data_IF_237096652263
#
_entry.id   IF_237096652263
#
_cell.length_a   1.000
_cell.length_b   1.000
_cell.length_c   1.000
_cell.angle_alpha   90.00
_cell.angle_beta   90.00
_cell.angle_gamma   90.00
#
_symmetry.space_group_name_H-M   'P 1'
#
loop_
_entity.id
_entity.type
_entity.pdbx_description
1 polymer ?
#
# COMPACT_ATOMS: atom_id res chain seq x y z
N UNK A 1 -21.43 -2.95 -10.25
CA UNK A 1 -21.43 -4.26 -10.41
C UNK A 1 -20.06 -4.45 -11.37
N UNK A 2 -19.28 -5.95 -10.42
CA UNK A 2 -18.07 -6.63 -10.82
C UNK A 2 -18.19 -7.64 -11.75
N UNK A 3 -17.03 -7.73 -12.66
CA UNK A 3 -17.36 -8.50 -13.85
C UNK A 3 -15.72 -9.40 -13.38
N UNK A 4 -15.86 -10.34 -13.07
CA UNK A 4 -14.64 -11.48 -13.25
C UNK A 4 -14.48 -12.22 -14.60
N UNK A 5 -13.41 -12.70 -15.14
CA UNK A 5 -13.20 -13.11 -16.22
C UNK A 5 -11.88 -14.22 -15.85
N UNK A 6 -11.94 -15.15 -15.25
CA UNK A 6 -10.78 -16.19 -15.21
C UNK A 6 -10.74 -17.19 -16.40
N UNK A 7 -9.58 -16.42 -17.46
CA UNK A 7 -9.11 -17.67 -18.02
C UNK A 7 -8.03 -18.19 -17.81
N UNK A 8 -8.06 -19.49 -18.01
CA UNK A 8 -7.19 -20.69 -17.38
C UNK A 8 -6.60 -21.40 -18.69
N UNK A 9 -5.60 -20.63 -19.33
CA UNK A 9 -5.09 -21.09 -20.85
C UNK A 9 -3.41 -22.04 -20.42
N UNK A 10 -3.37 -23.02 -21.17
CA UNK A 10 -2.52 -23.87 -21.54
C UNK A 10 -1.86 -23.06 -22.88
N UNK A 11 -1.10 -23.14 -22.85
CA UNK A 11 -0.13 -23.25 -24.42
C UNK A 11 1.39 -22.85 -24.22
N UNK A 12 2.46 -23.78 -24.58
CA UNK A 12 3.56 -23.77 -24.92
C UNK A 12 3.51 -22.53 -26.14
N UNK A 13 5.24 -21.77 -26.39
CA UNK A 13 5.77 -21.09 -27.44
C UNK A 13 5.09 -20.44 -28.52
N UNK A 14 5.89 -19.56 -29.23
CA UNK A 14 6.90 -19.37 -29.82
C UNK A 14 7.26 -17.65 -30.54
N UNK A 15 8.52 -17.27 -30.23
CA UNK A 15 9.20 -16.42 -30.95
C UNK A 15 9.03 -15.93 -32.33
N UNK A 16 8.91 -14.60 -32.77
CA UNK A 16 9.30 -13.99 -33.64
C UNK A 16 9.36 -12.77 -34.02
N UNK A 17 9.30 -11.64 -34.01
CA UNK A 17 10.64 -10.81 -34.55
C UNK A 17 10.29 -9.81 -35.37
N UNK A 18 10.64 -8.42 -35.20
CA UNK A 18 11.49 -7.34 -36.69
C UNK A 18 10.64 -6.79 -36.67
N UNK A 19 10.39 -5.43 -36.94
CA UNK A 19 10.26 -4.28 -38.08
C UNK A 19 10.49 -2.98 -37.68
N UNK A 20 11.86 -2.74 -38.08
CA UNK A 20 12.25 -1.28 -38.01
C UNK A 20 11.67 -0.20 -38.77
N UNK A 21 11.53 0.87 -38.58
CA UNK A 21 11.91 2.38 -39.45
C UNK A 21 10.83 3.45 -40.09
N UNK A 22 10.82 4.72 -39.75
CA UNK A 22 11.63 5.96 -40.13
C UNK A 22 11.00 6.76 -39.79
N UNK A 23 11.71 7.53 -39.39
CA UNK A 23 12.16 8.77 -39.55
C UNK A 23 11.56 10.11 -40.41
N UNK A 24 10.59 11.43 -40.37
CA UNK A 24 11.79 12.24 -40.95
C UNK A 24 10.40 13.70 -40.19
N UNK A 25 10.97 14.50 -39.88
CA UNK A 25 11.26 15.58 -40.12
C UNK A 25 10.66 16.55 -41.32
N UNK A 26 10.10 17.72 -41.29
CA UNK A 26 10.37 19.26 -41.56
C UNK A 26 9.75 20.38 -40.78
N UNK A 27 10.29 21.29 -40.47
CA UNK A 27 10.06 22.49 -40.29
C UNK A 27 9.31 23.21 -41.32
N UNK A 28 8.99 24.47 -40.46
CA UNK A 28 8.54 25.88 -41.36
C UNK A 28 7.91 26.46 -40.37
N UNK A 29 8.95 27.87 -40.14
CA UNK A 29 8.59 29.10 -39.78
C UNK A 29 8.54 29.85 -41.28
N UNK A 30 8.34 31.37 -41.23
CA UNK A 30 7.36 32.34 -39.83
C UNK A 30 6.99 33.12 -40.63
N UNK A 31 6.67 34.30 -40.11
CA UNK A 31 6.71 35.86 -40.49
C UNK A 31 5.03 36.37 -39.85
N UNK A 32 4.96 36.80 -39.06
CA UNK A 32 4.78 38.59 -39.03
C UNK A 32 3.51 39.44 -39.59
N UNK A 33 2.74 40.05 -38.93
CA UNK A 33 3.32 41.73 -38.19
C UNK A 33 2.00 42.37 -37.89
N UNK A 34 2.17 43.14 -36.99
CA UNK A 34 1.49 43.78 -36.32
C UNK A 34 0.61 45.31 -36.92
N UNK A 35 -0.16 45.37 -36.57
CA UNK A 35 -1.15 46.59 -36.31
C UNK A 35 -1.59 47.30 -34.86
N UNK A 36 -1.48 48.36 -34.61
CA UNK A 36 -1.10 49.35 -33.36
C UNK A 36 -2.37 50.23 -34.03
N UNK A 37 -3.26 50.43 -32.85
CA UNK A 37 -3.49 51.82 -32.28
C UNK A 37 -5.00 51.21 -31.58
N UNK A 38 -5.18 51.40 -30.48
CA UNK A 38 -6.10 52.78 -29.68
C UNK A 38 -7.90 52.19 -29.44
N UNK A 39 -7.91 51.91 -28.76
CA UNK A 39 -9.02 52.67 -28.12
C UNK A 39 -9.19 52.36 -26.37
N UNK A 40 -8.35 53.85 -26.03
CA UNK A 40 -8.65 54.05 -24.31
C UNK A 40 -10.24 54.32 -23.85
N UNK A 41 -11.12 53.16 -23.79
CA UNK A 41 -12.32 53.44 -22.97
C UNK A 41 -12.19 52.90 -21.85
N UNK A 42 -12.21 54.06 -20.52
CA UNK A 42 -12.71 54.31 -18.99
C UNK A 42 -13.59 52.60 -18.90
N UNK A 43 -12.55 51.82 -18.77
CA UNK A 43 -12.51 50.62 -17.60
C UNK A 43 -12.15 51.29 -16.09
N UNK A 44 -12.81 51.37 -15.16
CA UNK A 44 -12.32 51.52 -13.75
C UNK A 44 -12.59 49.72 -13.45
N UNK A 45 -10.81 49.40 -13.07
CA UNK A 45 -11.09 48.50 -12.64
C UNK A 45 -11.81 48.77 -11.19
N UNK A 46 -12.52 48.10 -11.16
CA UNK A 46 -13.90 48.07 -9.88
C UNK A 46 -12.55 46.66 -9.12
N UNK A 47 -11.66 47.33 -8.29
CA UNK A 47 -10.67 46.43 -7.57
C UNK A 47 -11.61 45.75 -6.65
N UNK A 48 -12.07 44.47 -7.16
CA UNK A 48 -12.61 43.28 -5.79
C UNK A 48 -11.01 43.16 -5.26
N UNK A 49 -11.22 44.18 -3.87
CA UNK A 49 -10.27 43.49 -2.81
C UNK A 49 -10.84 41.94 -2.58
N UNK A 50 -10.34 40.88 -3.43
CA UNK A 50 -10.54 39.62 -2.45
C UNK A 50 -9.54 40.03 -1.31
N UNK A 51 -10.23 40.06 -0.56
CA UNK A 51 -9.52 39.44 1.27
C UNK A 51 -8.56 38.61 0.82
N UNK A 52 -7.62 38.22 0.30
CA UNK A 52 -6.78 37.04 1.00
C UNK A 52 -7.38 36.30 1.93
N UNK A 53 -8.23 35.81 2.22
CA UNK A 53 -8.85 34.58 3.43
C UNK A 53 -8.05 33.62 3.79
N UNK A 54 -6.82 33.66 4.22
CA UNK A 54 -5.48 33.12 4.76
C UNK A 54 -5.91 32.43 5.72
N UNK A 55 -6.52 30.67 5.94
CA UNK A 55 -7.30 30.46 7.02
C UNK A 55 -5.84 30.00 7.84
N UNK A 56 -5.33 30.82 8.69
CA UNK A 56 -3.98 30.57 9.99
C UNK A 56 -4.09 28.95 10.06
N UNK A 57 -2.66 29.07 9.80
CA UNK A 57 -1.70 27.43 9.88
C UNK A 57 -2.58 26.77 11.64
N UNK A 58 -3.18 25.59 11.47
CA UNK A 58 -2.54 24.87 12.86
C UNK A 58 -1.60 24.42 12.88
N UNK A 59 -0.77 25.20 14.05
CA UNK A 59 0.46 24.49 14.32
C UNK A 59 -0.45 23.61 15.81
N UNK A 60 0.57 22.02 14.85
CA UNK A 60 0.15 20.92 15.63
C UNK A 60 0.83 21.35 16.55
N UNK A 61 0.77 21.30 17.60
CA UNK A 61 1.47 21.60 19.11
C UNK A 61 2.60 20.48 19.22
N UNK A 62 3.67 20.72 18.88
CA UNK A 62 4.58 19.39 18.59
C UNK A 62 4.85 19.22 20.07
N UNK A 63 4.14 19.09 21.09
CA UNK A 63 3.74 18.40 22.36
C UNK A 63 2.50 17.11 21.80
N UNK A 64 3.73 16.06 22.04
CA UNK A 64 3.12 14.78 21.71
C UNK A 64 2.37 14.29 23.09
N UNK A 65 1.27 15.39 23.84
CA UNK A 65 0.62 15.30 24.70
C UNK A 65 -0.74 14.55 24.30
N UNK A 66 -0.79 13.39 24.11
CA UNK A 66 -1.86 11.94 24.37
C UNK A 66 -2.37 11.78 22.99
N UNK A 67 -1.87 10.58 22.51
CA UNK A 67 -2.57 10.29 21.17
C UNK A 67 -3.91 9.72 20.80
N UNK A 68 -4.66 9.93 22.02
CA UNK A 68 -6.08 9.70 22.61
C UNK A 68 -6.56 11.31 22.04
N UNK A 69 -5.73 12.54 23.01
CA UNK A 69 -6.13 13.58 22.34
C UNK A 69 -6.18 14.41 20.96
N UNK A 70 -5.18 13.41 20.14
CA UNK A 70 -5.16 14.21 18.83
C UNK A 70 -6.27 13.56 18.14
N UNK A 71 -6.76 12.35 18.10
CA UNK A 71 -7.47 11.86 17.51
C UNK A 71 -8.77 12.49 17.69
N UNK A 72 -9.09 12.86 18.51
CA UNK A 72 -10.33 13.99 19.02
C UNK A 72 -10.40 15.40 18.41
N UNK A 73 -9.13 15.99 18.28
CA UNK A 73 -8.41 17.28 17.85
C UNK A 73 -8.07 17.43 16.50
N UNK A 74 -7.82 16.21 15.94
CA UNK A 74 -7.63 15.84 14.34
C UNK A 74 -9.02 16.21 13.92
N UNK A 75 -10.07 15.30 14.36
CA UNK A 75 -11.60 15.07 13.36
C UNK A 75 -12.11 16.48 13.86
N UNK A 76 -11.77 17.17 14.70
CA UNK A 76 -12.81 18.40 15.15
C UNK A 76 -12.12 19.57 13.92
N UNK A 77 -10.94 19.60 14.05
CA UNK A 77 -9.76 20.42 12.88
C UNK A 77 -10.12 20.39 11.25
N UNK A 78 -10.53 18.50 11.50
CA UNK A 78 -11.38 18.68 9.71
C UNK A 78 -12.50 18.85 9.38
N UNK A 79 -13.17 19.20 10.60
CA UNK A 79 -14.44 19.45 10.45
C UNK A 79 -14.49 20.56 9.98
N UNK A 80 -13.78 21.42 11.12
CA UNK A 80 -13.63 22.77 10.70
C UNK A 80 -13.37 23.57 9.21
N UNK A 81 -12.24 23.03 9.04
CA UNK A 81 -11.49 24.13 7.70
C UNK A 81 -11.59 23.33 6.50
N UNK A 82 -12.14 22.18 6.91
CA UNK A 82 -12.58 20.92 5.52
C UNK A 82 -13.88 21.27 4.85
N UNK A 83 -15.04 21.64 5.82
CA UNK A 83 -16.21 22.53 5.20
C UNK A 83 -16.01 23.80 4.87
N UNK A 84 -15.01 24.45 4.73
CA UNK A 84 -14.56 25.95 5.01
C UNK A 84 -13.83 26.05 3.19
N UNK A 85 -13.05 24.51 2.75
CA UNK A 85 -12.38 25.27 1.50
C UNK A 85 -13.12 24.94 -0.11
N UNK A 86 -12.39 25.91 -0.19
CA UNK A 86 -12.85 26.58 -2.03
C UNK A 86 -12.62 25.23 -2.86
N UNK A 87 -13.81 24.96 -3.60
CA UNK A 87 -13.71 23.58 -4.73
C UNK A 87 -12.75 23.71 -5.67
N UNK A 88 -12.13 24.63 -5.67
CA UNK A 88 -10.90 24.67 -6.74
C UNK A 88 -9.56 24.64 -5.36
N UNK A 89 -9.75 24.07 -4.59
CA UNK A 89 -8.69 24.35 -3.91
C UNK A 89 -7.64 23.25 -4.39
N UNK A 90 -6.56 23.15 -4.19
CA UNK A 90 -5.17 22.62 -4.58
C UNK A 90 -3.71 22.08 -3.39
N UNK A 91 -3.69 20.89 -3.93
CA UNK A 91 -2.77 20.02 -2.29
C UNK A 91 -1.31 20.99 -2.39
N UNK A 92 -1.04 21.42 -1.49
CA UNK A 92 -0.13 21.74 -0.89
C UNK A 92 1.27 21.07 -0.82
N UNK A 93 1.69 21.66 0.79
CA UNK A 93 2.78 20.82 1.15
C UNK A 93 2.19 19.58 1.75
N UNK A 94 2.20 18.54 2.14
CA UNK A 94 2.18 16.93 2.78
C UNK A 94 3.43 16.84 3.26
N UNK A 95 2.67 16.93 5.29
CA UNK A 95 3.12 16.67 5.94
C UNK A 95 3.28 15.57 6.49
N UNK A 96 4.33 14.36 6.88
CA UNK A 96 4.04 13.14 7.23
C UNK A 96 4.41 12.83 9.02
N UNK A 97 3.61 13.37 9.94
CA UNK A 97 3.85 12.58 11.22
C UNK A 97 3.80 11.03 11.89
N UNK A 98 4.51 10.56 12.02
CA UNK A 98 4.82 9.54 12.35
C UNK A 98 4.89 9.10 14.00
N UNK A 99 3.77 8.45 14.45
CA UNK A 99 4.02 8.35 15.86
C UNK A 99 4.63 7.36 16.47
N UNK A 100 5.09 6.59 17.44
CA UNK A 100 5.79 5.69 18.21
C UNK A 100 4.27 4.89 18.32
N UNK A 101 4.93 3.24 18.63
CA UNK A 101 3.75 2.18 18.69
C UNK A 101 3.33 2.48 19.68
N UNK A 102 4.19 2.62 20.86
CA UNK A 102 3.88 3.11 22.29
C UNK A 102 3.76 4.50 22.86
N UNK A 103 3.18 5.24 23.62
CA UNK A 103 3.48 6.86 23.54
C UNK A 103 3.96 6.37 25.09
N UNK A 104 5.26 7.05 25.26
CA UNK A 104 6.09 6.85 26.50
C UNK A 104 5.82 8.07 27.23
N UNK A 105 4.83 9.29 27.15
CA UNK A 105 4.14 10.42 27.74
C UNK A 105 2.59 9.65 28.63
N UNK A 106 2.68 8.72 27.96
CA UNK A 106 1.56 8.23 29.03
C UNK A 106 1.88 7.17 29.87
N UNK A 107 1.64 7.42 31.13
CA UNK A 107 1.91 6.75 32.32
C UNK A 107 1.51 5.15 32.37
N UNK A 108 0.66 5.33 31.84
CA UNK A 108 -0.23 3.71 31.27
C UNK A 108 0.69 2.72 30.37
N UNK A 109 1.14 3.55 29.51
CA UNK A 109 2.35 3.18 28.39
C UNK A 109 3.69 3.50 28.36
N UNK A 110 3.92 3.96 29.53
CA UNK A 110 5.27 3.93 30.00
C UNK A 110 6.12 3.40 30.90
N UNK A 111 6.20 1.56 30.35
CA UNK A 111 6.72 0.76 31.36
C UNK A 111 8.26 -0.11 30.67
N UNK A 112 8.92 -0.49 31.07
CA UNK A 112 10.10 -0.92 30.73
C UNK A 112 10.07 -1.82 29.39
N UNK A 113 8.94 -2.50 29.32
CA UNK A 113 8.66 -2.95 27.82
C UNK A 113 8.70 -2.72 26.78
N UNK A 114 7.73 -1.23 27.26
CA UNK A 114 7.04 -0.99 25.90
C UNK A 114 8.43 0.16 25.29
N UNK A 115 9.03 0.29 26.15
CA UNK A 115 10.30 1.24 25.86
C UNK A 115 10.86 0.57 25.02
N UNK A 116 11.26 -0.66 25.30
CA UNK A 116 12.27 -1.99 24.58
C UNK A 116 11.56 -1.84 23.33
N UNK A 117 9.91 -2.27 23.26
CA UNK A 117 9.46 -2.59 21.85
C UNK A 117 9.65 -1.31 20.93
N UNK A 118 9.36 0.54 21.87
CA UNK A 118 9.42 1.51 20.56
C UNK A 118 11.07 1.31 19.97
N UNK A 119 12.33 0.88 21.08
CA UNK A 119 13.54 1.11 20.56
C UNK A 119 13.70 0.03 19.66
N UNK A 120 13.36 -1.08 19.69
CA UNK A 120 13.51 -2.32 18.65
C UNK A 120 12.61 -2.37 17.14
N UNK A 121 11.83 -1.30 17.35
CA UNK A 121 10.80 -1.38 15.99
C UNK A 121 11.44 -0.07 15.02
N UNK A 122 11.21 -0.58 13.94
CA UNK A 122 11.73 0.21 12.75
C UNK A 122 10.56 0.74 12.18
N UNK A 123 10.62 2.52 12.55
CA UNK A 123 9.23 3.02 12.26
C UNK A 123 8.94 3.06 10.50
N UNK A 124 7.70 3.43 9.93
CA UNK A 124 7.63 3.07 8.68
C UNK A 124 8.17 4.20 8.44
N UNK A 125 8.82 4.30 6.81
CA UNK A 125 9.54 5.25 6.28
C UNK A 125 8.17 6.21 6.24
N UNK A 126 8.70 7.58 5.84
CA UNK A 126 7.75 8.62 4.85
C UNK A 126 7.46 8.74 3.50
N UNK A 127 8.52 8.18 2.59
CA UNK A 127 8.01 7.79 1.48
C UNK A 127 7.54 6.19 1.49
N UNK A 128 7.19 5.81 2.21
CA UNK A 128 6.86 4.42 2.21
C UNK A 128 4.87 4.94 2.47
N UNK A 129 4.86 5.74 3.25
CA UNK A 129 3.68 6.46 3.74
C UNK A 129 3.18 7.26 2.39
N UNK A 130 3.92 8.23 2.06
CA UNK A 130 3.66 8.57 0.80
C UNK A 130 3.10 7.44 -0.64
N UNK A 131 4.00 7.43 -0.74
CA UNK A 131 3.42 5.96 -1.73
C UNK A 131 2.30 5.31 -1.68
N UNK A 132 1.90 5.55 -0.49
CA UNK A 132 0.12 4.77 -0.22
C UNK A 132 -1.06 6.22 -0.06
N UNK A 133 -0.44 7.42 -0.58
CA UNK A 133 -1.49 8.29 -0.91
C UNK A 133 -1.53 8.28 -2.32
N UNK A 134 -3.64 8.78 -2.48
CA UNK A 134 -4.05 8.55 -3.68
C UNK A 134 -4.24 10.14 -4.45
N UNK A 135 -3.06 10.88 -3.40
CA UNK A 135 -3.06 12.24 -4.25
C UNK A 135 -1.61 12.88 -3.77
N UNK A 136 -1.04 13.85 -4.05
CA UNK A 136 0.13 14.44 -4.23
C UNK A 136 0.10 15.91 -4.54
N UNK A 137 0.81 16.39 -3.95
CA UNK A 137 1.02 18.14 -4.43
C UNK A 137 0.65 18.75 -5.69
N UNK A 138 0.19 19.75 -6.05
CA UNK A 138 -0.19 20.47 -7.06
C UNK A 138 -1.56 19.51 -7.46
N UNK A 139 -2.30 18.47 -6.98
CA UNK A 139 -3.59 17.81 -7.49
C UNK A 139 -4.22 18.69 -6.99
N UNK A 140 -5.51 18.63 -7.45
CA UNK A 140 -7.05 19.14 -6.73
C UNK A 140 -7.26 18.97 -5.83
N UNK A 141 -7.49 19.16 -4.29
CA UNK A 141 -8.08 19.10 -3.44
C UNK A 141 -9.37 18.37 -3.28
N UNK A 142 -9.81 17.11 -2.72
CA UNK A 142 -10.96 16.15 -2.95
C UNK A 142 -10.90 15.66 -1.15
N UNK A 143 -11.98 15.82 -0.86
CA UNK A 143 -12.33 15.60 0.11
C UNK A 143 -12.38 13.69 0.37
N UNK A 144 -12.82 13.30 -0.66
CA UNK A 144 -13.21 11.64 -0.74
C UNK A 144 -11.45 10.83 -1.39
N UNK A 145 -10.88 11.79 -1.94
CA UNK A 145 -9.27 10.78 -2.43
C UNK A 145 -8.70 11.20 -0.84
N UNK A 146 -8.87 12.05 -0.12
CA UNK A 146 -8.47 12.52 0.72
C UNK A 146 -8.79 10.73 2.42
N UNK A 147 -9.85 10.80 2.33
CA UNK A 147 -10.74 9.54 3.53
C UNK A 147 -10.27 7.85 2.90
N UNK A 148 -10.06 8.09 1.36
CA UNK A 148 -9.71 6.77 0.79
C UNK A 148 -8.89 6.75 0.98
N UNK A 149 -7.23 7.67 1.17
CA UNK A 149 -5.88 7.22 1.47
C UNK A 149 -6.04 6.82 2.93
N UNK A 150 -6.54 7.95 3.82
CA UNK A 150 -6.70 7.52 4.88
C UNK A 150 -7.08 5.59 5.46
N UNK A 151 -8.03 5.46 4.85
CA UNK A 151 -8.76 3.96 4.72
C UNK A 151 -7.54 3.34 4.10
N UNK A 152 -6.68 3.59 2.69
CA UNK A 152 -5.93 2.10 2.32
C UNK A 152 -4.50 2.95 3.35
N UNK A 153 -4.30 3.42 4.13
CA UNK A 153 -3.15 3.44 4.90
C UNK A 153 -3.48 2.81 6.08
N UNK A 154 -4.94 2.99 6.60
CA UNK A 154 -5.58 1.69 8.03
C UNK A 154 -5.39 0.31 7.29
N UNK A 155 -5.22 0.21 6.15
CA UNK A 155 -5.58 -1.12 5.66
C UNK A 155 -4.52 -1.97 5.40
N UNK A 156 -2.89 -1.22 5.40
CA UNK A 156 -1.54 -1.74 5.00
C UNK A 156 -1.31 -2.63 5.75
N UNK A 157 -1.77 -2.77 7.08
CA UNK A 157 -1.33 -4.07 8.04
C UNK A 157 -0.23 -4.05 8.96
N UNK A 158 0.57 -2.57 8.75
CA UNK A 158 1.65 -2.22 8.86
C UNK A 158 1.58 -0.61 10.07
N UNK A 159 0.68 -0.31 10.18
CA UNK A 159 0.08 0.65 10.19
C UNK A 159 -1.30 0.12 11.37
N UNK A 160 -1.12 1.02 12.48
CA UNK A 160 -2.77 0.63 13.52
C UNK A 160 -3.35 1.64 13.05
N UNK A 161 -3.40 3.18 12.95
CA UNK A 161 -4.54 4.11 12.41
C UNK A 161 -3.01 5.61 11.81
N UNK A 162 -4.62 6.02 10.86
CA UNK A 162 -3.83 6.63 9.91
C UNK A 162 -4.67 8.02 9.80
N UNK A 163 -4.65 9.15 9.97
CA UNK A 163 -5.53 10.28 9.83
C UNK A 163 -5.10 11.20 8.82
N UNK A 164 -5.58 11.82 7.98
CA UNK A 164 -5.32 12.93 7.18
C UNK A 164 -6.34 13.94 7.02
N UNK A 165 -6.01 15.16 7.27
CA UNK A 165 -6.76 16.61 7.28
C UNK A 165 -5.90 17.75 6.80
N UNK A 166 -6.40 18.79 6.94
CA UNK A 166 -6.09 20.26 6.01
C UNK A 166 -5.69 20.45 7.25
N UNK A 167 -4.67 21.20 7.33
CA UNK A 167 -3.71 22.21 8.25
C UNK A 167 -3.61 23.84 8.12
N UNK A 168 -3.52 23.94 6.62
CA UNK A 168 -3.96 25.22 6.35
C UNK A 168 -4.37 25.89 4.87
N UNK A 169 -4.99 26.98 4.45
CA UNK A 169 -5.00 27.20 3.31
C UNK A 169 -4.98 29.07 3.21
N UNK A 170 -4.48 28.91 2.53
CA UNK A 170 -4.17 30.07 1.72
C UNK A 170 -3.84 30.45 -0.02
N UNK A 171 -4.75 31.38 -0.67
CA UNK A 171 -3.83 31.24 -2.32
C UNK A 171 -4.70 30.22 -2.97
N UNK A 172 -5.72 29.76 -2.63
CA UNK A 172 -5.97 28.28 -2.92
C UNK A 172 -4.69 27.16 -3.16
N UNK A 173 -4.01 27.49 -2.11
CA UNK A 173 -3.42 26.03 -1.79
C UNK A 173 -3.77 25.57 -0.46
N UNK A 174 -4.14 24.39 -0.39
CA UNK A 174 -4.24 23.77 1.04
C UNK A 174 -3.18 22.41 1.32
N UNK A 175 -2.24 22.94 2.39
CA UNK A 175 -1.62 22.08 3.13
C UNK A 175 -2.35 21.06 3.85
N UNK A 176 -1.47 20.08 3.51
CA UNK A 176 -2.29 18.41 4.44
C UNK A 176 -0.91 17.72 5.12
N UNK A 177 -2.29 17.84 6.28
CA UNK A 177 -1.08 16.81 7.48
C UNK A 177 -1.50 15.22 7.15
N UNK A 178 -0.52 14.33 6.99
CA UNK A 178 -0.66 12.64 7.30
C UNK A 178 -0.16 12.51 9.00
N UNK A 179 -1.11 11.59 9.82
CA UNK A 179 -0.92 11.22 10.32
C UNK A 179 -0.85 9.85 10.78
N UNK A 180 0.40 9.01 11.22
CA UNK A 180 0.52 7.80 11.51
C UNK A 180 0.96 6.96 12.47
N UNK A 181 0.17 5.82 13.12
CA UNK A 181 0.84 5.52 14.21
C UNK A 181 1.17 4.08 13.25
N UNK A 182 2.35 3.26 13.61
CA UNK A 182 2.85 2.34 13.58
C UNK A 182 2.15 0.83 14.31
N UNK A 183 1.72 -0.49 13.75
CA UNK A 183 1.37 -1.59 14.64
C UNK A 183 2.96 -2.29 15.06
N UNK A 184 3.14 -2.73 15.94
CA UNK A 184 4.43 -3.88 16.42
C UNK A 184 4.23 -5.15 15.07
N UNK A 185 4.78 -5.02 14.36
CA UNK A 185 4.88 -5.72 12.85
C UNK A 185 6.22 -6.96 13.13
N UNK A 186 6.61 -7.06 13.97
CA UNK A 186 7.44 -8.29 14.07
C UNK A 186 6.71 -9.92 15.00
N UNK A 187 6.41 -10.65 14.35
CA UNK A 187 5.42 -11.53 14.66
C UNK A 187 6.33 -13.06 14.81
N UNK A 188 6.57 -12.98 15.69
CA UNK A 188 7.04 -14.96 16.29
C UNK A 188 5.74 -15.42 16.65
N UNK A 189 5.49 -16.47 15.93
CA UNK A 189 4.79 -17.61 16.16
C UNK A 189 4.88 -19.44 16.70
N UNK A 190 4.73 -19.93 17.97
CA UNK A 190 4.80 -21.42 18.43
C UNK A 190 3.80 -22.15 18.24
N UNK A 191 3.66 -23.09 17.68
CA UNK A 191 2.57 -24.05 17.44
C UNK A 191 3.00 -25.17 17.67
N UNK A 192 2.19 -25.74 18.85
CA UNK A 192 2.69 -27.12 19.47
C UNK A 192 1.55 -27.68 19.62
N UNK A 193 1.27 -29.46 19.28
CA UNK A 193 -0.52 -30.09 19.63
C UNK A 193 0.41 -31.19 18.90
N UNK A 194 -0.75 -32.10 19.61
CA UNK A 194 -0.60 -33.63 19.78
C UNK A 194 -1.69 -34.40 18.93
N UNK A 195 -1.59 -35.01 17.98
CA UNK A 195 -2.67 -35.53 17.03
C UNK A 195 -1.96 -37.24 16.46
N UNK A 196 -3.09 -38.07 17.10
CA UNK A 196 -2.38 -39.25 16.38
C UNK A 196 -1.36 -40.27 17.52
N UNK A 197 -0.78 -39.21 18.57
CA UNK A 197 -0.12 -40.13 19.16
C UNK A 197 1.23 -39.33 19.40
N UNK A 198 0.94 -38.76 18.13
CA UNK A 198 2.14 -37.35 17.86
C UNK A 198 2.58 -36.48 17.71
N UNK A 199 3.52 -35.70 18.32
CA UNK A 199 3.52 -34.48 18.46
C UNK A 199 4.38 -33.69 17.25
N UNK A 200 3.06 -32.54 17.25
CA UNK A 200 3.47 -31.77 16.33
C UNK A 200 4.44 -30.58 16.55
N UNK A 201 5.14 -29.88 15.75
CA UNK A 201 5.67 -28.60 16.33
C UNK A 201 5.95 -27.38 15.07
N UNK A 202 5.98 -26.19 15.42
CA UNK A 202 5.59 -25.42 14.04
C UNK A 202 6.17 -23.96 14.75
N UNK A 203 7.54 -23.03 14.14
CA UNK A 203 7.48 -21.82 14.26
C UNK A 203 7.56 -21.09 12.83
N UNK A 204 7.62 -19.96 13.46
CA UNK A 204 7.34 -19.23 12.71
C UNK A 204 7.63 -17.61 12.76
N UNK A 205 8.63 -16.98 12.10
CA UNK A 205 8.89 -15.16 11.76
C UNK A 205 8.23 -14.59 10.84
N UNK A 206 7.28 -13.44 11.45
CA UNK A 206 6.86 -12.83 10.36
C UNK A 206 7.33 -11.39 10.65
N UNK A 207 7.81 -10.76 9.39
CA UNK A 207 8.11 -9.06 9.81
C UNK A 207 7.18 -8.51 8.80
N UNK A 208 6.43 -8.18 9.04
CA UNK A 208 5.36 -6.78 7.84
C UNK A 208 5.31 -5.77 7.70
N UNK A 209 6.63 -5.19 8.48
CA UNK A 209 7.24 -3.61 7.81
C UNK A 209 8.97 -3.82 8.07
N UNK A 210 9.01 -5.06 6.96
CA UNK A 210 10.58 -4.82 6.82
C UNK A 210 11.20 -3.73 6.52
N UNK A 211 12.16 -3.21 7.21
CA UNK A 211 12.82 -2.27 7.29
C UNK A 211 12.25 -0.83 7.20
N UNK A 212 11.48 -0.92 7.38
CA UNK A 212 9.69 0.44 7.68
C UNK A 212 9.34 0.93 6.37
N UNK A 213 9.50 -0.38 5.51
CA UNK A 213 9.49 -0.27 4.21
C UNK A 213 7.56 -0.69 3.37
N UNK A 214 7.01 -1.60 4.45
CA UNK A 214 5.98 -1.51 4.19
C UNK A 214 5.75 -3.25 3.84
N UNK A 215 6.90 -4.11 3.65
CA UNK A 215 7.07 -5.20 3.01
C UNK A 215 7.53 -6.52 3.67
N UNK A 216 6.84 -7.34 3.40
CA UNK A 216 6.13 -8.33 4.21
C UNK A 216 7.64 -9.55 3.75
N UNK A 217 8.27 -9.53 5.11
CA UNK A 217 9.20 -11.28 4.89
C UNK A 217 8.72 -12.14 6.12
N UNK A 218 8.38 -13.23 6.14
CA UNK A 218 8.25 -14.61 6.85
C UNK A 218 9.01 -16.06 6.72
N UNK A 219 9.82 -16.63 7.56
CA UNK A 219 10.73 -17.86 7.48
C UNK A 219 9.33 -18.77 8.61
N UNK A 220 9.25 -19.80 8.14
CA UNK A 220 8.20 -20.84 8.89
C UNK A 220 8.94 -22.33 8.90
N UNK A 221 9.04 -22.96 9.76
CA UNK A 221 9.56 -24.34 10.00
C UNK A 221 8.48 -25.14 10.95
N UNK A 222 8.28 -26.01 10.06
CA UNK A 222 7.22 -26.92 10.96
C UNK A 222 7.32 -28.38 10.69
N UNK A 223 7.13 -29.12 11.42
CA UNK A 223 6.83 -30.80 11.70
C UNK A 223 5.67 -31.01 12.25
N UNK A 224 5.40 -31.87 11.54
CA UNK A 224 4.23 -32.86 11.64
C UNK A 224 4.11 -34.26 11.26
N UNK A 225 3.54 -35.30 11.38
CA UNK A 225 3.76 -36.92 11.52
C UNK A 225 4.07 -37.01 10.30
N UNK A 226 3.69 -36.71 9.12
CA UNK A 226 4.01 -37.11 7.91
C UNK A 226 5.11 -36.00 7.02
N UNK A 227 5.92 -35.09 7.77
CA UNK A 227 6.20 -34.10 7.10
C UNK A 227 7.30 -32.86 7.65
N UNK A 228 8.70 -32.82 7.32
CA UNK A 228 9.13 -31.37 7.91
C UNK A 228 9.30 -30.64 6.52
N UNK A 229 9.02 -29.74 7.12
CA UNK A 229 8.90 -28.32 5.84
C UNK A 229 9.33 -26.94 6.61
N UNK A 230 10.05 -26.42 5.65
CA UNK A 230 10.42 -24.74 6.11
C UNK A 230 10.06 -24.22 4.53
N UNK A 231 9.45 -22.70 4.88
CA UNK A 231 8.78 -21.95 3.78
C UNK A 231 9.47 -20.12 4.41
N UNK A 232 9.81 -19.82 3.18
CA UNK A 232 10.10 -18.76 3.01
C UNK A 232 9.38 -18.06 1.79
N UNK A 233 9.25 -16.42 2.64
CA UNK A 233 7.93 -15.83 1.83
C UNK A 233 8.61 -13.99 2.09
N UNK A 234 8.16 -13.63 0.53
CA UNK A 234 8.47 -12.28 0.69
C UNK A 234 7.28 -11.65 -0.52
N UNK A 235 6.58 -10.20 -0.34
CA UNK A 235 6.03 -9.98 -0.31
C UNK A 235 6.18 -8.21 -0.31
N UNK A 236 6.06 -7.81 -1.69
CA UNK A 236 5.61 -6.29 -1.69
C UNK A 236 4.67 -6.01 -2.33
N UNK A 237 3.81 -5.25 -1.43
CA UNK A 237 2.09 -4.60 -1.61
C UNK A 237 2.54 -3.28 -2.67
N UNK A 238 3.31 -2.98 -2.68
CA UNK A 238 3.08 -1.36 -3.50
C UNK A 238 4.64 -1.35 -4.13
N UNK A 239 4.92 -1.70 -5.33
CA UNK A 239 6.30 -1.84 -5.82
C UNK A 239 6.51 -0.71 -6.80
N UNK A 240 6.79 0.22 -5.47
CA UNK A 240 7.45 1.86 -5.86
C UNK A 240 6.12 2.66 -6.20
N UNK A 241 5.25 2.90 -5.14
CA UNK A 241 4.22 3.56 -5.66
C UNK A 241 2.87 3.31 -7.03
N UNK A 242 3.56 2.21 -7.46
CA UNK A 242 2.29 1.62 -8.28
C UNK A 242 0.82 0.94 -8.38
N UNK A 243 1.19 0.33 -7.24
CA UNK A 243 -0.01 -0.10 -6.69
C UNK A 243 -0.25 -2.01 -7.26
N UNK A 244 1.00 -2.34 -7.74
CA UNK A 244 1.37 -3.57 -8.16
C UNK A 244 1.81 -4.44 -7.13
N UNK A 245 1.33 -5.32 -6.61
CA UNK A 245 1.96 -6.21 -5.84
C UNK A 245 2.87 -7.27 -5.83
N UNK A 246 4.15 -8.05 -5.77
CA UNK A 246 4.70 -9.08 -6.15
C UNK A 246 4.73 -9.75 -4.94
N UNK A 247 4.73 -11.15 -5.22
CA UNK A 247 5.35 -12.16 -3.85
C UNK A 247 5.97 -13.23 -4.35
N UNK A 248 6.91 -13.79 -3.69
CA UNK A 248 7.21 -15.06 -3.80
C UNK A 248 7.53 -15.90 -2.33
N UNK A 249 7.05 -17.09 -3.01
CA UNK A 249 7.05 -17.88 -1.80
C UNK A 249 7.88 -19.58 -2.19
N UNK A 250 8.70 -19.87 -1.16
CA UNK A 250 9.85 -20.73 -1.23
C UNK A 250 9.33 -21.95 -0.40
N UNK A 251 9.39 -23.19 -0.35
CA UNK A 251 9.02 -24.57 0.61
C UNK A 251 10.25 -25.56 0.25
N UNK A 252 10.86 -25.65 1.20
CA UNK A 252 11.62 -27.08 1.00
C UNK A 252 11.22 -27.88 2.37
N UNK A 253 11.07 -29.57 1.60
CA UNK A 253 10.45 -30.40 2.54
C UNK A 253 11.21 -31.58 2.50
N UNK A 254 10.95 -32.76 3.24
CA UNK A 254 11.41 -34.30 3.18
C UNK A 254 10.99 -35.10 2.16
N UNK A 255 9.89 -34.55 2.16
CA UNK A 255 9.46 -35.42 0.62
C UNK A 255 8.88 -34.41 -0.29
N UNK A 256 9.55 -33.38 -0.47
CA UNK A 256 9.69 -32.75 -2.22
C UNK A 256 10.07 -30.60 -1.85
N UNK A 257 10.00 -30.23 -2.61
CA UNK A 257 9.75 -29.19 -2.73
C UNK A 257 8.55 -27.91 -3.59
N UNK A 258 8.25 -26.75 -3.46
CA UNK A 258 7.40 -26.11 -3.88
C UNK A 258 7.57 -24.35 -3.75
N UNK A 259 7.25 -24.07 -5.70
CA UNK A 259 7.52 -22.73 -5.44
C UNK A 259 6.36 -21.81 -5.92
N UNK A 260 6.05 -20.67 -5.59
CA UNK A 260 5.45 -19.35 -6.13
C UNK A 260 5.73 -18.30 -5.94
N UNK A 261 5.43 -17.92 -7.29
CA UNK A 261 5.59 -16.18 -7.70
C UNK A 261 4.31 -15.81 -8.26
N UNK A 262 3.97 -14.57 -7.86
CA UNK A 262 2.93 -13.90 -8.44
C UNK A 262 3.20 -12.03 -8.32
N UNK A 263 2.35 -11.67 -9.46
CA UNK A 263 1.95 -10.06 -9.91
C UNK A 263 0.72 -9.77 -9.88
N UNK A 264 0.25 -8.81 -9.03
CA UNK A 264 -1.31 -8.47 -9.09
C UNK A 264 -1.30 -7.00 -9.10
N UNK A 265 -2.22 -6.36 -9.75
CA UNK A 265 -3.01 -5.29 -10.03
C UNK A 265 -3.71 -5.20 -9.28
N UNK A 266 -4.30 -5.37 -7.50
CA UNK A 266 -5.94 -5.52 -7.46
C UNK A 266 -6.94 -4.27 -7.18
N UNK A 267 -7.97 -4.29 -6.67
CA UNK A 267 -8.84 -2.91 -6.92
C UNK A 267 -8.55 -2.24 -5.71
N UNK A 268 -7.65 -1.48 -5.76
CA UNK A 268 -6.88 -0.62 -4.85
C UNK A 268 -7.70 0.20 -4.14
N UNK A 269 -8.67 1.12 -4.77
CA UNK A 269 -9.15 2.14 -4.74
C UNK A 269 -10.37 1.59 -4.82
N UNK A 270 -11.90 2.95 -4.54
CA UNK A 270 -13.08 2.74 -5.32
C UNK A 270 -13.27 2.90 -6.22
N UNK A 271 -12.56 4.00 -7.23
CA UNK A 271 -12.35 4.48 -8.51
C UNK A 271 -11.22 3.66 -9.28
N UNK A 272 -10.97 2.67 -9.07
CA UNK A 272 -9.50 1.51 -9.65
C UNK A 272 -11.18 0.85 -10.85
N UNK A 273 -10.39 0.77 -11.72
CA UNK A 273 -11.23 0.62 -13.12
C UNK A 273 -10.82 -0.63 -13.93
N UNK A 274 -9.38 -1.17 -13.22
CA UNK A 274 -8.71 -2.51 -13.52
C UNK A 274 -8.35 -3.03 -12.61
N UNK A 275 -8.20 -4.30 -12.46
CA UNK A 275 -7.69 -5.10 -11.88
C UNK A 275 -6.88 -6.66 -12.20
N UNK A 276 -5.84 -7.10 -12.44
CA UNK A 276 -5.50 -8.17 -12.88
C UNK A 276 -4.26 -8.79 -12.05
N UNK A 277 -3.94 -10.36 -11.97
CA UNK A 277 -3.39 -11.21 -10.99
C UNK A 277 -2.59 -12.20 -12.27
N UNK A 278 -1.57 -12.84 -12.03
CA UNK A 278 -0.83 -13.42 -12.45
C UNK A 278 -0.19 -14.45 -11.78
N UNK A 279 -0.30 -15.42 -11.56
CA UNK A 279 0.52 -16.87 -10.38
C UNK A 279 0.88 -17.93 -11.34
N UNK A 280 2.34 -18.28 -11.00
CA UNK A 280 3.04 -19.70 -11.22
C UNK A 280 3.12 -19.78 -9.68
N UNK A 281 2.60 -21.52 -9.67
CA UNK A 281 2.87 -22.10 -8.65
C UNK A 281 3.96 -23.66 -8.89
N UNK A 282 4.67 -24.03 -8.60
CA UNK A 282 5.22 -25.26 -8.88
C UNK A 282 5.34 -26.01 -7.96
N UNK A 283 5.03 -27.60 -7.52
CA UNK A 283 5.13 -28.51 -6.42
C UNK A 283 5.78 -29.25 -7.18
N UNK A 284 7.26 -29.92 -6.40
CA UNK A 284 7.29 -31.39 -6.43
C UNK A 284 7.32 -32.09 -5.29
N UNK A 285 6.90 -33.05 -5.46
CA UNK A 285 6.34 -33.64 -4.49
C UNK A 285 6.34 -35.08 -4.28
N UNK A 286 6.74 -36.02 -3.26
CA UNK A 286 6.84 -37.95 -3.20
C UNK A 286 5.59 -37.88 -2.46
N UNK A 287 4.80 -38.76 -2.73
CA UNK A 287 3.37 -38.95 -2.28
C UNK A 287 3.90 -40.61 -1.52
N UNK A 288 3.46 -40.82 -0.13
CA UNK A 288 3.82 -42.16 0.44
C UNK A 288 2.44 -42.82 0.73
N UNK A 289 2.15 -43.53 -0.19
CA UNK A 289 1.01 -44.75 0.18
C UNK A 289 1.35 -45.79 1.38
N UNK A 290 0.57 -45.97 2.30
CA UNK A 290 0.45 -46.59 3.75
C UNK A 290 -0.79 -47.93 3.93
N UNK A 291 -0.54 -48.77 3.80
CA UNK A 291 -1.93 -50.40 3.89
C UNK A 291 -1.18 -51.09 5.30
N UNK A 292 -2.12 -50.95 6.20
CA UNK A 292 -1.90 -51.72 7.72
C UNK A 292 -0.42 -50.60 8.48
N UNK A 293 -0.37 -49.84 8.09
CA UNK A 293 1.32 -49.74 8.49
C UNK A 293 2.64 -49.49 7.75
N UNK A 294 2.50 -50.27 6.53
CA UNK A 294 3.69 -50.73 5.94
C UNK A 294 3.44 -49.63 4.56
N UNK A 295 4.69 -49.23 4.23
CA UNK A 295 4.87 -48.55 2.93
C UNK A 295 5.03 -49.51 1.83
N UNK A 296 3.60 -49.10 0.65
CA UNK A 296 3.10 -49.94 -0.12
C UNK A 296 3.42 -48.78 -1.51
N UNK A 297 3.40 -47.88 -1.68
CA UNK A 297 3.58 -47.09 -2.83
C UNK A 297 4.27 -45.84 -2.81
N UNK A 298 5.26 -45.47 -3.26
CA UNK A 298 5.06 -44.05 -3.62
C UNK A 298 5.17 -43.37 -4.83
N UNK A 299 4.72 -42.26 -5.03
CA UNK A 299 4.36 -41.79 -6.23
C UNK A 299 5.02 -40.20 -6.32
N UNK A 300 5.52 -40.01 -7.15
CA UNK A 300 6.16 -38.62 -7.64
C UNK A 300 5.19 -37.84 -7.90
N UNK A 301 4.67 -36.41 -7.26
CA UNK A 301 3.87 -35.41 -8.18
C UNK A 301 4.55 -34.35 -8.73
N UNK A 302 4.47 -33.90 -9.84
CA UNK A 302 4.71 -32.85 -10.17
C UNK A 302 4.13 -32.14 -11.22
N UNK A 303 3.32 -31.14 -10.36
CA UNK A 303 2.57 -29.76 -10.80
C UNK A 303 2.84 -28.77 -11.10
N UNK A 304 2.85 -27.80 -11.99
CA UNK A 304 3.20 -26.52 -12.80
C UNK A 304 1.50 -26.41 -12.90
N UNK A 305 0.97 -24.84 -12.28
CA UNK A 305 -0.30 -24.06 -12.86
C UNK A 305 0.21 -22.59 -13.14
N UNK A 306 -0.19 -22.60 -13.96
CA UNK A 306 -0.38 -20.89 -14.11
C UNK A 306 -1.81 -20.39 -13.94
N UNK A 307 -1.96 -19.23 -13.25
CA UNK A 307 -3.31 -18.52 -13.25
C UNK A 307 -2.98 -17.57 -13.58
N UNK A 308 -3.68 -16.44 -14.24
CA UNK A 308 -4.57 -15.87 -14.57
C UNK A 308 -5.46 -15.05 -14.53
N UNK A 309 -5.99 -14.04 -13.70
CA UNK A 309 -7.24 -13.21 -13.59
C UNK A 309 -6.93 -11.85 -14.22
N UNK A 310 -8.37 -11.09 -14.58
CA UNK A 310 -8.48 -9.93 -15.01
C UNK A 310 -9.59 -9.41 -14.71
N UNK A 311 -9.68 -8.19 -14.01
CA UNK A 311 -11.42 -7.77 -13.29
C UNK A 311 -11.28 -6.10 -14.02
N UNK A 312 -12.71 -5.83 -14.18
CA UNK A 312 -13.30 -4.37 -14.94
C UNK A 312 -14.10 -3.92 -13.88
N UNK A 313 -14.12 -2.64 -13.41
CA UNK A 313 -15.22 -1.95 -12.63
C UNK A 313 -15.47 -0.73 -13.45
N UNK A 314 -16.48 -0.22 -12.91
CA UNK A 314 -16.67 1.14 -13.24
C UNK A 314 -16.35 2.32 -12.66
N UNK A 315 -15.68 1.76 -11.51
CA UNK A 315 -16.00 2.87 -10.09
C UNK A 315 -16.80 3.04 -9.49
N UNK A 316 -17.39 4.07 -9.14
CA UNK A 316 -18.14 4.36 -8.28
C UNK A 316 -18.51 5.47 -9.29
N UNK A 317 -20.32 4.39 -9.34
CA UNK A 317 -20.72 5.81 -10.06
C UNK A 317 -21.91 6.26 -9.14
N UNK A 318 -21.71 7.43 -9.06
CA UNK A 318 -22.21 8.51 -8.16
C UNK A 318 -23.79 8.36 -8.73
#
# INVERSE_FOLDING_TARGET
MQFYYSVTSYKQNIIHSSGKLNSSSKLMRPVLSAVLLSVLLYINPVLANEELTCIQEYKASTSLDSAAHSQISASEVKNQIADKLPPDSRIGRIYISRLPIFDESNPTENNALYRWANRFHVVTKADTIQEELLFRSGEAYDSRTIEESARLLRNAGYLYDAVIFPVSHCDGVTDVEVITKDVWSFTPEVNVDRSGGNNNFGISLRESNLFGSGKLASISHKKDIDRVSTKVAYEDRNIQGTRVAARIALTDADDGSSGSAGIRLPFYSLDSKRAWDIRINRVERTETQYLKGEKVTETDHKIDEYQMSYGVSRGLVG
#
